data_IF_154172958550
#
_entry.id   IF_154172958550
#
_cell.length_a   1.000
_cell.length_b   1.000
_cell.length_c   1.000
_cell.angle_alpha   90.00
_cell.angle_beta   90.00
_cell.angle_gamma   90.00
#
_symmetry.space_group_name_H-M   'P 1'
#
loop_
_entity.id
_entity.type
_entity.pdbx_description
1 polymer ?
#
# COMPACT_ATOMS: atom_id res chain seq x y z
N UNK A 1 -2.45 -15.74 1.84
CA UNK A 1 -3.32 -15.35 1.46
C UNK A 1 -3.96 -14.19 0.66
N UNK A 2 -5.07 -14.39 0.11
CA UNK A 2 -5.39 -12.78 -0.74
C UNK A 2 -6.80 -12.69 -0.33
N UNK A 3 -7.65 -11.50 -0.85
CA UNK A 3 -8.78 -10.68 -0.79
C UNK A 3 -8.58 -9.90 -2.03
N UNK A 4 -9.92 -9.85 -3.23
CA UNK A 4 -9.90 -8.85 -3.86
C UNK A 4 -11.25 -8.45 -4.36
N UNK A 5 -11.55 -7.05 -4.57
CA UNK A 5 -12.59 -6.44 -4.61
C UNK A 5 -13.00 -5.84 -3.21
N UNK A 6 -12.67 -6.22 -2.46
CA UNK A 6 -13.28 -4.98 -0.99
C UNK A 6 -13.17 -3.64 -1.28
N UNK A 7 -14.75 -3.31 -0.94
CA UNK A 7 -15.31 -2.12 -0.49
C UNK A 7 -14.94 -1.40 0.11
N UNK A 8 -14.46 -0.40 0.42
CA UNK A 8 -14.23 0.54 1.31
C UNK A 8 -15.35 1.67 1.31
N UNK A 9 -15.40 2.36 2.30
CA UNK A 9 -16.18 4.05 2.52
C UNK A 9 -15.21 5.02 2.27
N UNK A 10 -15.92 5.71 1.52
CA UNK A 10 -15.28 7.09 0.38
C UNK A 10 -15.02 6.46 -0.96
N UNK A 11 -15.69 5.28 -1.36
CA UNK A 11 -15.85 4.92 -2.65
C UNK A 11 -14.66 4.73 -3.10
N UNK A 12 -13.65 3.57 -2.60
CA UNK A 12 -12.49 2.52 -2.70
C UNK A 12 -12.75 1.55 -3.01
N UNK A 13 -11.82 0.71 -3.87
CA UNK A 13 -12.00 -0.59 -3.83
C UNK A 13 -10.38 -1.62 -3.63
N UNK A 14 -10.29 -2.38 -2.64
CA UNK A 14 -9.20 -2.88 -2.00
C UNK A 14 -8.83 -4.39 -3.23
N UNK A 15 -7.62 -4.60 -2.94
CA UNK A 15 -6.73 -6.17 -3.08
C UNK A 15 -5.75 -6.14 -2.29
N UNK A 16 -5.79 -7.23 -1.42
CA UNK A 16 -4.54 -7.62 -0.70
C UNK A 16 -4.23 -9.10 -1.16
N UNK A 17 -2.63 -9.01 -0.57
CA UNK A 17 -1.92 -10.34 -0.55
C UNK A 17 -0.85 -10.31 0.84
N UNK A 18 -1.05 -11.32 0.95
CA UNK A 18 -0.37 -11.59 2.44
C UNK A 18 0.34 -13.07 2.91
N UNK A 19 1.48 -12.64 2.82
CA UNK A 19 2.34 -14.50 3.28
C UNK A 19 2.93 -14.49 4.97
N UNK A 20 2.75 -15.15 5.57
CA UNK A 20 3.26 -15.41 7.10
C UNK A 20 2.42 -14.67 8.02
N UNK A 21 1.06 -14.03 7.87
CA UNK A 21 0.50 -12.66 8.82
C UNK A 21 1.07 -11.63 8.22
N UNK A 22 1.76 -11.34 6.98
CA UNK A 22 2.38 -10.05 6.52
C UNK A 22 2.04 -9.39 5.35
N UNK A 23 1.42 -8.27 5.28
CA UNK A 23 0.69 -8.03 4.09
C UNK A 23 2.08 -7.81 3.57
N UNK A 24 1.79 -8.18 2.04
CA UNK A 24 2.93 -8.16 0.86
C UNK A 24 2.64 -6.59 0.04
N UNK A 25 1.69 -7.09 -0.68
CA UNK A 25 1.01 -6.08 -1.44
C UNK A 25 -0.53 -5.77 -1.40
N UNK A 26 -0.41 -4.65 -1.65
CA UNK A 26 -2.15 -3.63 -1.43
C UNK A 26 -2.13 -2.91 -2.82
N UNK A 27 -3.42 -3.07 -3.56
CA UNK A 27 -3.54 -2.22 -4.13
C UNK A 27 -5.44 -1.39 -3.85
N UNK A 28 -5.16 -0.09 -4.46
CA UNK A 28 -6.31 0.58 -3.95
C UNK A 28 -7.05 1.36 -5.01
N UNK A 29 -7.62 1.27 -5.48
CA UNK A 29 -8.27 1.89 -6.68
C UNK A 29 -9.31 2.59 -6.10
N UNK A 30 -9.51 4.03 -6.64
CA UNK A 30 -10.53 4.86 -6.29
C UNK A 30 -11.55 4.53 -7.60
N UNK A 31 -13.02 4.31 -7.00
CA UNK A 31 -13.86 4.53 -7.76
C UNK A 31 -14.97 6.20 -7.83
N UNK A 32 -14.38 6.78 -6.78
CA UNK A 32 -14.47 8.41 -7.31
C UNK A 32 -13.55 9.46 -6.61
N UNK A 33 -13.74 10.37 -7.04
CA UNK A 33 -12.96 11.13 -6.77
C UNK A 33 -12.58 11.54 -5.45
N UNK A 34 -11.71 11.29 -4.40
CA UNK A 34 -11.38 11.63 -3.10
C UNK A 34 -9.99 11.31 -2.24
N UNK A 35 -10.00 11.87 -1.51
CA UNK A 35 -8.60 11.51 -0.49
C UNK A 35 -8.83 10.13 0.54
N UNK A 36 -8.22 9.85 0.62
CA UNK A 36 -8.01 8.15 0.90
C UNK A 36 -6.54 8.52 1.95
N UNK A 37 -7.03 7.73 3.51
CA UNK A 37 -6.31 7.33 4.44
C UNK A 37 -5.78 6.31 4.97
N UNK A 38 -4.69 6.00 4.05
CA UNK A 38 -3.89 4.43 5.03
C UNK A 38 -3.52 4.29 5.86
N UNK A 39 -3.51 3.40 6.59
CA UNK A 39 -2.51 2.89 7.46
C UNK A 39 -1.72 2.15 7.11
N UNK A 40 -0.37 2.98 7.42
CA UNK A 40 1.04 1.69 6.65
C UNK A 40 1.55 0.78 7.68
N UNK A 41 1.69 0.05 8.03
CA UNK A 41 2.81 -0.96 8.80
C UNK A 41 4.25 -0.43 8.88
N UNK A 42 5.00 0.20 10.16
CA UNK A 42 6.05 0.45 10.24
C UNK A 42 6.91 1.28 9.02
N UNK A 43 8.18 1.14 8.96
CA UNK A 43 9.55 2.03 8.39
C UNK A 43 9.16 2.31 7.38
N UNK A 44 9.47 3.54 6.26
CA UNK A 44 9.40 3.72 5.02
C UNK A 44 10.42 3.07 4.02
N UNK A 45 11.47 2.70 4.74
CA UNK A 45 12.35 1.91 3.97
C UNK A 45 11.95 0.19 3.84
N UNK A 46 10.77 -0.16 4.45
CA UNK A 46 10.37 -1.31 4.13
C UNK A 46 9.31 -1.56 3.20
N UNK A 47 8.61 -0.02 2.41
CA UNK A 47 7.70 -0.24 1.73
C UNK A 47 8.03 0.39 0.55
N UNK A 48 7.32 -0.03 -0.74
CA UNK A 48 7.46 1.13 -2.02
C UNK A 48 5.95 1.75 -2.35
N UNK A 49 5.50 2.91 -2.60
CA UNK A 49 4.42 3.60 -2.71
C UNK A 49 3.94 3.62 -4.46
N UNK A 50 3.44 3.41 -5.27
CA UNK A 50 3.07 3.29 -6.56
C UNK A 50 1.76 3.78 -6.57
N UNK A 51 1.95 5.49 -7.12
CA UNK A 51 0.57 5.90 -7.66
C UNK A 51 0.54 6.16 -9.40
N UNK A 52 -0.52 5.36 -10.13
CA UNK A 52 -0.91 4.78 -11.35
C UNK A 52 0.41 4.24 -12.12
N UNK A 53 1.27 3.89 -11.91
CA UNK A 53 2.44 2.95 -12.14
C UNK A 53 3.88 3.74 -12.00
N UNK A 54 3.57 5.28 -11.41
CA UNK A 54 4.64 5.87 -10.78
C UNK A 54 5.09 5.90 -9.45
N UNK A 55 6.34 5.71 -9.22
CA UNK A 55 7.01 5.60 -7.55
C UNK A 55 6.45 6.94 -7.04
N UNK A 56 5.76 7.23 -6.03
CA UNK A 56 6.24 8.14 -5.20
C UNK A 56 6.80 8.49 -3.72
N UNK A 57 7.59 9.36 -3.36
CA UNK A 57 8.18 9.09 -2.09
C UNK A 57 7.12 9.75 -0.97
N UNK A 58 7.03 9.73 0.47
CA UNK A 58 6.20 10.28 1.73
C UNK A 58 7.37 10.90 2.00
N UNK A 59 7.57 12.32 2.54
CA UNK A 59 8.42 13.20 3.30
C UNK A 59 8.09 12.86 4.40
N UNK A 60 6.97 12.06 4.95
CA UNK A 60 6.82 11.97 6.62
C UNK A 60 6.94 10.70 7.02
N UNK A 61 7.20 10.78 7.95
CA UNK A 61 7.43 9.03 8.90
C UNK A 61 6.13 9.29 9.70
N UNK A 62 4.71 9.16 9.01
CA UNK A 62 3.57 8.95 9.48
C UNK A 62 3.11 7.79 9.76
N UNK A 63 2.52 7.08 10.41
CA UNK A 63 2.17 5.66 10.07
C UNK A 63 0.71 5.75 8.95
N UNK A 64 -0.09 6.98 9.18
CA UNK A 64 -0.78 7.43 8.23
C UNK A 64 -0.47 7.74 6.90
N UNK A 65 -0.65 7.38 5.81
CA UNK A 65 -0.52 8.32 4.07
C UNK A 65 -2.12 8.74 4.21
N UNK A 66 -1.75 10.25 3.57
CA UNK A 66 -3.15 10.93 2.63
C UNK A 66 -3.25 11.14 1.84
N UNK A 67 -3.78 10.26 0.34
CA UNK A 67 -3.54 10.49 -0.86
C UNK A 67 -4.88 10.74 -1.34
N UNK A 68 -4.93 11.75 -2.17
CA UNK A 68 -6.18 12.09 -3.17
C UNK A 68 -5.85 11.45 -4.81
N UNK A 69 -7.09 10.78 -5.07
CA UNK A 69 -6.64 9.61 -5.82
C UNK A 69 -8.46 10.75 -6.92
N UNK A 70 -7.85 10.68 -8.45
CA UNK A 70 -8.96 10.58 -8.85
C UNK A 70 -9.69 9.14 -9.27
N UNK A 71 -10.88 9.36 -9.48
CA UNK A 71 -11.76 7.72 -10.29
C UNK A 71 -10.94 7.51 -11.19
N UNK A 72 -10.58 6.51 -11.02
CA UNK A 72 -9.78 5.09 -11.86
C UNK A 72 -8.29 5.56 -11.80
N UNK A 73 -8.04 6.35 -10.74
CA UNK A 73 -6.43 6.19 -10.30
C UNK A 73 -6.46 4.81 -9.31
N UNK A 74 -5.23 4.97 -8.86
CA UNK A 74 -4.44 3.59 -8.04
C UNK A 74 -3.32 3.91 -7.42
N UNK A 75 -3.09 3.08 -5.98
CA UNK A 75 -2.40 3.61 -5.30
C UNK A 75 -1.84 1.96 -4.89
N UNK A 76 -1.00 1.58 -4.80
CA UNK A 76 -0.03 0.41 -4.31
C UNK A 76 1.18 0.58 -3.26
N UNK A 77 0.95 -0.53 -2.17
CA UNK A 77 1.82 -0.40 -1.46
C UNK A 77 2.37 -2.07 -1.43
N UNK A 78 3.58 -1.79 -1.93
CA UNK A 78 4.62 -3.12 -1.95
C UNK A 78 5.08 -3.11 -0.43
N UNK A 79 5.23 -4.28 0.27
CA UNK A 79 6.26 -4.39 1.31
C UNK A 79 7.85 -5.00 0.90
N UNK A 80 8.51 -4.28 1.19
CA UNK A 80 9.94 -4.72 0.40
C UNK A 80 10.55 -5.45 1.71
N UNK A 81 10.86 -6.42 1.46
CA UNK A 81 11.65 -7.80 2.34
C UNK A 81 13.17 -7.44 2.15
N UNK A 82 13.38 -6.87 3.05
CA UNK A 82 15.25 -7.46 3.67
C UNK A 82 15.52 -8.52 4.24
N UNK A 83 16.00 -9.46 2.80
CA UNK A 83 16.63 -10.67 3.13
C UNK A 83 17.68 -10.64 4.10
N UNK A 84 17.25 -10.87 5.64
CA UNK A 84 18.33 -11.01 6.25
C UNK A 84 18.67 -12.70 6.78
N UNK A 85 19.32 -13.32 5.37
CA UNK A 85 20.36 -14.08 5.07
C UNK A 85 21.88 -13.29 6.27
N UNK A 86 21.70 -13.55 7.35
CA UNK A 86 22.97 -13.12 8.10
C UNK A 86 23.28 -15.04 7.97
N UNK A 87 23.93 -15.12 7.13
CA UNK A 87 24.67 -16.05 6.93
C UNK A 87 26.24 -16.28 7.98
N UNK A 88 25.61 -17.03 8.67
CA UNK A 88 27.32 -17.32 9.74
C UNK A 88 26.97 -18.55 9.48
N UNK A 89 28.65 -19.08 9.24
CA UNK A 89 29.10 -20.50 9.04
C UNK A 89 30.85 -19.99 9.63
#
# INVERSE_FOLDING_TARGET
>A
GHFKGLCVRGGGEVDAEWSNGIIRNTVLRANVDNTFHLKIPGDKNNYRLTKNHGEIQTEKQSDILSVFLKKGETIQITVLFQNRFTAFD
#
